data_IF_547894372512
#
_entry.id   IF_547894372512
#
_cell.length_a   1.000
_cell.length_b   1.000
_cell.length_c   1.000
_cell.angle_alpha   90.00
_cell.angle_beta   90.00
_cell.angle_gamma   90.00
#
_symmetry.space_group_name_H-M   'P 1'
#
loop_
_entity.id
_entity.type
_entity.pdbx_description
1 polymer ?
#
# COMPACT_ATOMS: atom_id res chain seq x y z
N UNK A 1 63.69 -49.98 -145.46
CA UNK A 1 64.57 -49.47 -144.77
C UNK A 1 64.41 -48.11 -145.32
N UNK A 2 65.56 -46.99 -144.84
CA UNK A 2 65.66 -45.48 -145.22
C UNK A 2 66.22 -45.28 -146.14
N UNK A 3 65.78 -44.36 -147.09
CA UNK A 3 66.30 -43.30 -148.28
C UNK A 3 67.23 -43.77 -149.50
N UNK A 4 66.98 -42.91 -150.15
CA UNK A 4 68.11 -42.80 -151.75
C UNK A 4 67.12 -42.36 -152.50
N UNK A 5 67.52 -40.74 -152.72
CA UNK A 5 68.61 -40.44 -154.13
C UNK A 5 68.15 -40.56 -155.50
N UNK A 6 67.26 -40.18 -156.28
CA UNK A 6 68.30 -38.98 -156.80
C UNK A 6 68.94 -38.61 -157.82
N UNK A 7 69.01 -37.96 -158.58
CA UNK A 7 70.42 -37.57 -159.66
C UNK A 7 70.11 -38.59 -160.96
N UNK A 8 70.34 -37.78 -162.05
CA UNK A 8 71.10 -37.11 -163.01
C UNK A 8 72.05 -37.26 -164.27
N UNK A 9 72.88 -36.53 -164.92
CA UNK A 9 72.12 -36.15 -165.80
C UNK A 9 73.26 -35.26 -167.05
N UNK A 10 73.15 -34.65 -168.48
CA UNK A 10 74.29 -34.59 -169.77
C UNK A 10 73.95 -33.09 -170.38
N UNK A 11 74.71 -32.80 -171.47
CA UNK A 11 74.91 -31.64 -172.07
C UNK A 11 74.99 -31.04 -172.82
N UNK A 12 74.97 -29.35 -173.51
CA UNK A 12 75.87 -28.70 -174.88
C UNK A 12 75.35 -28.97 -176.37
N UNK A 13 75.35 -28.15 -177.27
CA UNK A 13 75.48 -26.26 -177.73
C UNK A 13 75.92 -26.19 -179.50
N UNK A 14 76.36 -25.44 -179.81
CA UNK A 14 76.36 -23.42 -180.09
C UNK A 14 76.28 -23.10 -181.63
N UNK A 15 76.33 -22.41 -182.18
CA UNK A 15 77.16 -21.15 -183.36
C UNK A 15 75.81 -20.35 -184.59
N UNK A 16 76.01 -18.95 -184.73
CA UNK A 16 75.38 -18.13 -185.63
C UNK A 16 76.24 -17.32 -186.53
N UNK A 17 75.67 -16.48 -187.94
CA UNK A 17 76.14 -15.58 -188.73
C UNK A 17 74.89 -13.83 -189.01
N UNK A 18 75.46 -13.37 -190.14
CA UNK A 18 74.92 -11.89 -189.86
C UNK A 18 74.68 -11.38 -191.74
N UNK A 19 74.53 -10.61 -191.97
CA UNK A 19 74.37 -9.72 -193.18
C UNK A 19 74.31 -7.83 -193.64
N UNK A 20 73.74 -7.29 -194.64
CA UNK A 20 73.82 -5.92 -195.63
C UNK A 20 72.73 -4.98 -195.78
N UNK A 21 73.08 -3.90 -196.85
CA UNK A 21 72.10 -2.90 -196.76
C UNK A 21 72.44 -2.13 -197.76
N UNK A 22 71.14 -1.01 -198.59
CA UNK A 22 71.02 -0.70 -199.55
C UNK A 22 71.75 1.10 -199.75
N UNK A 23 70.72 2.00 -199.06
CA UNK A 23 70.87 3.51 -199.37
C UNK A 23 71.82 4.25 -198.43
N UNK A 24 73.00 5.52 -198.74
CA UNK A 24 74.07 6.06 -198.41
C UNK A 24 73.74 6.40 -196.77
N UNK A 25 72.45 6.91 -196.57
CA UNK A 25 71.94 7.78 -195.38
C UNK A 25 70.92 6.95 -194.76
N UNK A 26 70.66 5.91 -195.11
CA UNK A 26 69.69 4.99 -193.98
C UNK A 26 70.50 3.62 -194.02
N UNK A 27 71.09 3.58 -192.90
CA UNK A 27 71.84 2.48 -193.03
C UNK A 27 71.15 0.66 -192.70
N UNK A 28 71.43 -0.28 -192.33
CA UNK A 28 70.27 -0.82 -191.79
C UNK A 28 69.76 -1.34 -190.31
N UNK A 29 70.66 -0.43 -189.40
CA UNK A 29 69.74 -0.24 -188.12
C UNK A 29 69.61 1.38 -188.08
N UNK A 30 69.04 2.03 -188.90
CA UNK A 30 67.81 2.66 -188.90
C UNK A 30 66.27 2.66 -188.77
N UNK A 31 65.30 3.09 -188.15
CA UNK A 31 64.51 3.11 -187.72
C UNK A 31 63.55 3.13 -189.37
N UNK A 32 63.34 3.70 -190.30
CA UNK A 32 62.87 3.60 -191.48
C UNK A 32 63.63 2.62 -192.54
N UNK A 33 64.42 2.24 -192.16
CA UNK A 33 65.40 1.11 -193.15
C UNK A 33 64.11 0.52 -193.97
N UNK A 34 63.48 -0.51 -193.21
CA UNK A 34 62.95 -1.54 -194.22
C UNK A 34 61.59 -1.31 -195.15
N UNK A 35 61.27 0.32 -194.07
CA UNK A 35 60.03 0.92 -194.75
C UNK A 35 60.49 0.99 -196.15
N UNK A 36 61.69 2.36 -196.21
CA UNK A 36 62.55 2.82 -197.33
C UNK A 36 62.54 1.91 -198.37
N UNK A 37 63.59 0.98 -197.93
CA UNK A 37 63.65 -0.28 -198.90
C UNK A 37 62.88 -1.18 -199.72
N UNK A 38 61.50 -1.54 -198.75
CA UNK A 38 60.29 -1.82 -199.58
C UNK A 38 59.44 -1.04 -200.20
N UNK A 39 59.56 0.74 -199.86
CA UNK A 39 58.98 1.46 -200.51
C UNK A 39 59.60 1.62 -202.52
N UNK A 40 61.61 1.81 -202.26
CA UNK A 40 62.07 1.99 -203.22
C UNK A 40 62.13 0.73 -204.27
N UNK A 41 61.96 -0.64 -203.69
CA UNK A 41 61.83 -1.71 -204.19
C UNK A 41 60.58 -2.26 -205.24
N UNK A 42 59.23 -1.30 -204.59
CA UNK A 42 58.39 -0.84 -205.29
C UNK A 42 58.36 0.43 -206.17
N UNK A 43 59.53 1.27 -206.53
CA UNK A 43 59.63 2.29 -206.75
C UNK A 43 58.93 3.25 -206.74
N UNK A 44 58.20 3.25 -205.56
CA UNK A 44 56.82 4.18 -204.89
C UNK A 44 57.56 5.62 -204.70
N UNK A 45 58.68 5.40 -203.42
CA UNK A 45 59.39 6.23 -203.81
C UNK A 45 61.30 6.03 -204.32
N UNK A 46 61.94 7.15 -204.64
CA UNK A 46 63.33 7.47 -204.91
C UNK A 46 63.98 8.58 -204.09
N UNK A 47 65.16 7.97 -203.87
CA UNK A 47 66.66 8.86 -203.74
C UNK A 47 66.88 9.75 -204.89
N UNK A 48 67.60 10.74 -204.34
CA UNK A 48 68.11 11.89 -204.90
C UNK A 48 69.51 11.03 -206.27
N UNK A 49 70.38 11.32 -207.26
CA UNK A 49 71.48 11.14 -207.92
C UNK A 49 72.50 11.08 -207.21
N UNK A 50 73.18 11.52 -206.05
CA UNK A 50 73.78 11.53 -204.93
C UNK A 50 73.93 9.94 -204.49
N UNK A 51 73.13 9.11 -204.38
CA UNK A 51 72.88 8.31 -203.65
C UNK A 51 72.49 8.31 -202.17
N UNK A 52 71.82 9.23 -201.88
CA UNK A 52 70.98 9.98 -200.93
C UNK A 52 69.32 9.77 -200.80
N UNK A 53 68.75 9.56 -199.33
CA UNK A 53 67.09 9.46 -199.62
C UNK A 53 66.90 10.69 -199.29
N UNK A 54 67.57 11.41 -198.40
CA UNK A 54 66.77 12.90 -197.78
C UNK A 54 66.15 13.03 -196.51
N UNK A 55 65.15 11.81 -196.36
CA UNK A 55 63.81 11.77 -195.60
C UNK A 55 63.36 12.75 -194.43
N UNK A 56 64.17 13.52 -194.21
CA UNK A 56 64.23 14.81 -192.99
C UNK A 56 63.98 16.38 -193.66
N UNK A 57 63.60 15.64 -194.87
CA UNK A 57 63.38 17.02 -195.99
C UNK A 57 61.51 17.54 -195.80
N UNK A 58 61.16 18.39 -195.91
CA UNK A 58 59.81 19.03 -196.11
C UNK A 58 59.52 18.63 -197.74
N UNK A 59 58.36 17.41 -197.21
CA UNK A 59 58.15 16.82 -199.09
C UNK A 59 57.28 18.20 -199.34
N UNK A 60 57.38 17.81 -201.00
CA UNK A 60 56.51 19.08 -201.93
C UNK A 60 54.70 18.57 -202.00
N UNK A 61 54.41 19.31 -202.14
CA UNK A 61 52.65 18.72 -202.25
C UNK A 61 52.83 18.05 -203.52
N UNK A 62 53.90 18.15 -204.89
CA UNK A 62 54.11 17.45 -206.00
C UNK A 62 54.56 16.18 -205.73
N UNK A 63 56.08 16.07 -205.23
CA UNK A 63 56.36 14.46 -204.28
C UNK A 63 55.31 13.60 -203.81
N UNK A 64 54.19 14.49 -203.03
CA UNK A 64 53.46 13.30 -202.26
C UNK A 64 52.37 13.08 -203.20
N UNK A 65 52.21 13.71 -204.13
CA UNK A 65 50.98 13.39 -204.97
C UNK A 65 51.84 12.33 -206.24
N UNK A 66 52.54 12.34 -206.63
CA UNK A 66 53.21 11.55 -207.09
C UNK A 66 53.53 10.23 -206.67
N UNK A 67 53.81 10.17 -205.50
CA UNK A 67 54.36 8.94 -204.66
C UNK A 67 52.78 7.95 -204.50
N UNK A 68 52.18 9.13 -204.02
CA UNK A 68 50.38 8.31 -204.01
C UNK A 68 49.98 7.93 -205.59
N UNK A 69 50.55 8.31 -206.69
CA UNK A 69 49.69 7.59 -207.88
C UNK A 69 50.33 6.45 -208.16
N UNK A 70 51.85 6.80 -207.64
CA UNK A 70 52.65 5.11 -208.13
C UNK A 70 52.03 4.28 -207.19
N UNK A 71 51.80 4.65 -206.01
CA UNK A 71 51.21 3.41 -205.08
C UNK A 71 49.42 3.27 -205.24
N UNK A 72 48.95 3.97 -205.78
CA UNK A 72 47.90 3.79 -206.41
C UNK A 72 47.67 2.74 -207.45
N UNK A 73 48.71 3.06 -207.97
CA UNK A 73 48.67 2.27 -209.76
C UNK A 73 48.94 0.83 -209.18
N UNK A 74 49.74 0.59 -208.32
CA UNK A 74 50.33 -0.45 -207.92
C UNK A 74 49.57 -1.82 -207.12
N UNK A 75 48.63 -1.00 -206.65
CA UNK A 75 47.34 -1.51 -205.78
C UNK A 75 46.17 -2.05 -206.79
N UNK A 76 45.83 -0.99 -207.91
CA UNK A 76 44.98 -1.28 -208.82
C UNK A 76 45.46 -2.40 -209.66
N UNK A 77 46.39 -2.72 -209.81
CA UNK A 77 46.80 -3.99 -211.03
C UNK A 77 47.16 -5.48 -209.88
N UNK A 78 47.67 -5.09 -208.63
CA UNK A 78 47.30 -6.37 -207.44
C UNK A 78 45.74 -6.50 -207.43
N UNK A 79 44.69 -5.73 -207.67
CA UNK A 79 43.30 -5.43 -207.56
C UNK A 79 42.81 -6.45 -208.31
N UNK A 80 43.32 -5.98 -210.17
CA UNK A 80 43.10 -6.18 -211.44
C UNK A 80 43.45 -7.53 -211.40
N UNK A 81 44.03 -8.21 -210.71
CA UNK A 81 44.90 -9.95 -210.73
C UNK A 81 43.93 -10.85 -210.44
N UNK A 82 43.09 -10.38 -209.23
CA UNK A 82 42.15 -11.43 -208.37
C UNK A 82 40.45 -11.15 -209.39
N UNK A 83 40.05 -10.72 -209.55
CA UNK A 83 38.78 -10.32 -210.32
C UNK A 83 38.52 -11.20 -211.13
N UNK A 84 39.73 -11.69 -211.98
CA UNK A 84 39.59 -12.95 -213.11
C UNK A 84 39.43 -14.31 -212.68
N UNK A 85 38.42 -14.32 -211.24
CA UNK A 85 37.90 -15.66 -210.93
C UNK A 85 36.86 -15.63 -209.92
N UNK A 86 36.29 -14.53 -209.97
CA UNK A 86 34.53 -14.75 -209.78
C UNK A 86 33.79 -13.68 -210.09
N UNK A 87 32.36 -14.54 -210.79
CA UNK A 87 30.98 -13.84 -210.27
C UNK A 87 30.17 -14.73 -209.94
N UNK A 88 28.51 -13.95 -209.82
CA UNK A 88 27.29 -14.78 -208.79
C UNK A 88 26.31 -14.54 -210.01
N UNK A 89 25.38 -15.27 -209.09
CA UNK A 89 23.94 -15.53 -210.04
C UNK A 89 23.04 -16.23 -209.31
N UNK A 90 21.50 -16.42 -209.32
CA UNK A 90 20.78 -17.23 -209.02
C UNK A 90 20.51 -18.43 -210.23
N UNK A 91 19.81 -19.94 -209.93
CA UNK A 91 18.74 -20.54 -210.42
C UNK A 91 19.03 -21.96 -210.32
N UNK A 92 18.14 -22.98 -210.89
CA UNK A 92 17.47 -24.47 -211.00
C UNK A 92 18.85 -24.83 -211.82
N UNK A 93 18.47 -26.09 -211.04
CA UNK A 93 18.78 -27.36 -211.95
C UNK A 93 18.93 -28.73 -211.17
N UNK A 94 18.19 -29.49 -211.49
CA UNK A 94 18.74 -31.02 -210.80
C UNK A 94 19.66 -31.41 -211.61
N UNK A 95 20.71 -32.01 -211.19
CA UNK A 95 21.73 -33.35 -211.87
C UNK A 95 22.04 -33.61 -210.63
N UNK A 96 21.53 -34.92 -210.60
CA UNK A 96 22.29 -36.48 -209.76
C UNK A 96 23.47 -36.50 -210.52
N UNK A 97 24.85 -36.03 -209.91
CA UNK A 97 26.46 -36.60 -210.14
C UNK A 97 26.52 -37.33 -208.48
N UNK A 98 26.92 -38.94 -208.83
CA UNK A 98 27.47 -39.43 -207.11
C UNK A 98 28.84 -38.95 -206.73
N UNK A 99 28.88 -38.12 -205.89
CA UNK A 99 29.96 -37.51 -205.07
C UNK A 99 30.34 -39.18 -204.45
N UNK A 100 31.28 -39.05 -204.04
CA UNK A 100 31.30 -40.25 -203.13
C UNK A 100 31.02 -39.99 -201.80
N UNK A 101 30.63 -41.35 -200.81
CA UNK A 101 30.05 -40.80 -199.76
C UNK A 101 30.98 -39.63 -198.85
N UNK A 102 32.38 -39.87 -198.60
CA UNK A 102 33.11 -39.12 -197.64
C UNK A 102 32.83 -37.75 -197.69
N UNK A 103 32.85 -36.92 -198.89
CA UNK A 103 32.78 -35.26 -198.79
C UNK A 103 31.25 -35.05 -198.59
N UNK A 104 29.96 -35.93 -199.35
CA UNK A 104 28.79 -35.99 -198.73
C UNK A 104 28.61 -35.70 -197.03
N UNK A 105 29.79 -36.46 -196.15
CA UNK A 105 29.66 -36.95 -194.66
C UNK A 105 29.62 -35.43 -194.55
N UNK A 106 31.20 -34.95 -194.74
CA UNK A 106 31.81 -34.02 -194.41
C UNK A 106 31.41 -32.95 -194.47
N UNK A 107 30.82 -32.45 -195.50
CA UNK A 107 29.33 -31.16 -196.13
C UNK A 107 28.18 -31.28 -194.79
N UNK A 108 27.62 -32.84 -195.05
CA UNK A 108 26.55 -32.89 -193.92
C UNK A 108 27.18 -32.22 -192.44
N UNK A 109 28.28 -32.85 -192.02
CA UNK A 109 28.70 -32.27 -190.26
C UNK A 109 29.06 -31.02 -190.63
N UNK A 110 29.54 -29.97 -191.23
CA UNK A 110 29.65 -28.93 -191.60
C UNK A 110 28.32 -28.34 -191.68
N UNK A 111 27.43 -28.61 -192.62
CA UNK A 111 25.81 -28.20 -191.97
C UNK A 111 25.24 -28.57 -190.57
N UNK A 112 25.88 -29.03 -190.24
CA UNK A 112 24.98 -29.76 -188.89
C UNK A 112 25.88 -28.66 -187.78
N UNK A 113 27.06 -28.38 -187.77
CA UNK A 113 28.33 -27.64 -187.21
C UNK A 113 27.39 -26.51 -187.20
N UNK A 114 27.35 -25.93 -188.43
CA UNK A 114 26.73 -24.28 -188.52
C UNK A 114 25.73 -23.92 -188.00
N UNK A 115 24.42 -25.11 -187.73
CA UNK A 115 23.37 -25.25 -187.17
C UNK A 115 23.86 -25.13 -185.86
N UNK A 116 24.44 -25.73 -185.23
CA UNK A 116 24.56 -26.21 -183.95
C UNK A 116 25.30 -24.85 -183.23
N UNK A 117 25.92 -23.84 -184.20
CA UNK A 117 26.63 -22.57 -183.85
C UNK A 117 25.50 -21.75 -183.91
N UNK A 118 24.54 -21.80 -184.21
CA UNK A 118 23.60 -21.11 -184.52
C UNK A 118 22.79 -21.07 -183.55
N UNK A 119 22.43 -22.12 -182.95
CA UNK A 119 21.64 -23.00 -182.14
C UNK A 119 22.47 -22.12 -180.24
N UNK A 120 23.44 -22.28 -180.58
CA UNK A 120 24.70 -22.32 -179.73
C UNK A 120 24.49 -20.15 -179.38
N UNK A 121 24.65 -20.04 -180.39
CA UNK A 121 24.72 -18.14 -180.46
C UNK A 121 22.90 -17.80 -179.99
N UNK A 122 21.95 -18.36 -180.83
CA UNK A 122 20.71 -17.98 -179.99
C UNK A 122 20.49 -18.29 -178.41
N UNK A 123 21.06 -19.09 -178.06
CA UNK A 123 21.20 -20.13 -176.79
C UNK A 123 22.04 -18.76 -175.75
N UNK A 124 23.25 -18.34 -176.38
CA UNK A 124 23.98 -17.30 -175.89
C UNK A 124 23.23 -15.96 -175.40
N UNK A 125 22.10 -15.56 -176.78
CA UNK A 125 21.52 -14.17 -176.38
C UNK A 125 20.50 -14.44 -175.96
N UNK A 126 20.17 -15.15 -175.64
CA UNK A 126 18.84 -15.89 -174.63
C UNK A 126 19.16 -15.54 -173.23
N UNK A 127 20.61 -16.08 -172.93
CA UNK A 127 21.53 -15.57 -171.40
C UNK A 127 21.64 -14.55 -171.19
N UNK A 128 21.72 -13.78 -172.52
CA UNK A 128 22.19 -12.29 -171.95
C UNK A 128 21.30 -11.68 -171.78
N UNK A 129 20.13 -11.60 -172.19
CA UNK A 129 18.95 -11.35 -172.14
C UNK A 129 18.33 -11.40 -170.93
N UNK A 130 18.68 -12.95 -170.23
CA UNK A 130 18.15 -13.13 -168.51
C UNK A 130 19.41 -12.66 -167.48
N UNK A 131 20.44 -12.49 -168.45
CA UNK A 131 21.45 -12.04 -167.25
C UNK A 131 21.13 -10.18 -167.54
N UNK A 132 20.64 -9.81 -168.02
CA UNK A 132 20.32 -8.14 -168.41
C UNK A 132 19.17 -8.16 -167.00
N UNK A 133 17.96 -8.31 -167.18
CA UNK A 133 16.77 -8.56 -166.52
C UNK A 133 17.20 -9.11 -165.24
N UNK A 134 17.88 -9.93 -164.83
CA UNK A 134 18.76 -10.20 -163.24
C UNK A 134 19.42 -8.97 -162.69
N UNK A 135 20.19 -7.95 -164.08
CA UNK A 135 20.78 -6.55 -163.52
C UNK A 135 20.05 -5.74 -163.41
N UNK A 136 18.86 -5.73 -164.15
CA UNK A 136 17.98 -4.68 -164.06
C UNK A 136 17.29 -5.18 -162.70
N UNK A 137 16.93 -6.60 -161.90
CA UNK A 137 16.22 -6.52 -160.65
C UNK A 137 17.20 -6.09 -159.69
N UNK A 138 18.36 -6.54 -159.76
CA UNK A 138 19.29 -6.26 -158.40
C UNK A 138 19.57 -4.51 -158.55
N UNK A 139 20.12 -3.73 -159.39
CA UNK A 139 19.41 -2.05 -159.26
C UNK A 139 18.29 -1.90 -158.90
N UNK A 140 17.26 -2.64 -158.82
CA UNK A 140 15.57 -2.24 -158.13
C UNK A 140 15.89 -2.71 -156.62
N UNK A 141 16.57 -3.67 -156.21
CA UNK A 141 16.81 -4.08 -155.17
C UNK A 141 17.97 -3.47 -154.30
N UNK A 142 18.74 -2.65 -155.42
CA UNK A 142 19.66 -1.61 -154.68
C UNK A 142 19.07 -0.27 -154.25
N UNK A 143 17.85 0.11 -155.09
CA UNK A 143 17.36 1.50 -155.29
C UNK A 143 16.40 0.99 -153.82
N UNK A 144 15.45 -0.44 -153.60
CA UNK A 144 15.06 -0.52 -152.08
C UNK A 144 16.26 -0.60 -150.79
N UNK A 145 17.26 -1.14 -151.09
CA UNK A 145 17.94 -1.04 -149.92
C UNK A 145 18.38 0.35 -149.82
N UNK A 146 18.69 1.39 -150.60
CA UNK A 146 19.45 2.42 -150.00
C UNK A 146 17.98 2.83 -149.82
N UNK A 147 16.85 3.37 -150.01
CA UNK A 147 15.98 3.68 -149.45
C UNK A 147 15.65 3.09 -148.10
N UNK A 148 15.46 1.70 -147.64
CA UNK A 148 15.02 1.50 -146.49
C UNK A 148 16.57 1.92 -145.53
N UNK A 149 17.53 1.66 -146.31
CA UNK A 149 18.95 2.12 -145.07
C UNK A 149 18.76 4.01 -144.61
N UNK A 150 17.94 4.09 -145.80
CA UNK A 150 17.59 5.94 -145.55
C UNK A 150 16.05 5.83 -144.23
N UNK A 151 15.47 4.52 -144.24
CA UNK A 151 14.86 4.79 -143.57
C UNK A 151 15.06 4.85 -141.97
N UNK A 152 15.70 3.43 -141.87
CA UNK A 152 16.46 2.71 -140.80
C UNK A 152 17.46 4.23 -140.04
N UNK A 153 18.10 4.80 -140.63
CA UNK A 153 19.04 5.94 -140.83
C UNK A 153 18.07 7.20 -139.88
N UNK A 154 16.87 7.18 -139.99
CA UNK A 154 16.11 8.25 -139.80
C UNK A 154 15.44 7.78 -138.02
N UNK A 155 14.88 6.39 -138.44
CA UNK A 155 14.25 5.62 -137.07
C UNK A 155 15.59 5.77 -135.93
N UNK A 156 16.98 5.30 -136.35
CA UNK A 156 18.18 5.42 -135.43
C UNK A 156 18.25 6.82 -134.87
N UNK A 157 18.06 7.88 -135.72
CA UNK A 157 18.04 9.12 -135.31
C UNK A 157 17.01 9.74 -134.02
N UNK A 158 15.69 8.56 -134.51
CA UNK A 158 14.45 9.44 -133.69
C UNK A 158 14.93 8.60 -132.61
N UNK A 159 14.88 7.33 -132.30
CA UNK A 159 15.13 6.46 -131.25
C UNK A 159 16.34 6.92 -130.36
N UNK A 160 17.59 7.52 -131.12
CA UNK A 160 18.47 8.67 -130.24
C UNK A 160 18.01 9.66 -129.28
N UNK A 161 16.82 10.21 -130.52
CA UNK A 161 16.36 11.90 -129.92
C UNK A 161 14.96 11.11 -128.62
N UNK A 162 14.70 10.05 -128.42
CA UNK A 162 13.47 9.44 -127.29
C UNK A 162 14.40 8.95 -126.50
N UNK A 163 15.51 8.61 -126.45
CA UNK A 163 16.36 7.99 -125.90
C UNK A 163 17.12 9.22 -124.72
N UNK A 164 17.43 9.92 -125.33
CA UNK A 164 18.13 11.35 -124.71
C UNK A 164 17.08 11.97 -124.10
N UNK A 165 15.89 12.10 -124.36
CA UNK A 165 14.49 12.85 -123.63
C UNK A 165 13.94 11.88 -122.57
N UNK A 166 14.49 10.50 -122.41
CA UNK A 166 13.78 9.84 -121.60
C UNK A 166 15.28 9.71 -120.45
N UNK A 167 16.52 9.84 -120.80
CA UNK A 167 17.65 9.84 -119.82
C UNK A 167 17.45 11.65 -119.29
N UNK A 168 16.90 12.28 -120.35
CA UNK A 168 16.39 13.74 -119.72
C UNK A 168 15.35 13.57 -118.35
N UNK A 169 14.17 13.20 -118.52
CA UNK A 169 13.00 12.76 -117.82
C UNK A 169 13.47 12.16 -116.46
N UNK A 170 14.29 11.11 -116.57
CA UNK A 170 14.63 9.95 -115.59
C UNK A 170 15.58 10.94 -114.66
N UNK A 171 16.56 11.94 -115.06
CA UNK A 171 17.29 13.07 -114.58
C UNK A 171 16.42 13.70 -113.88
N UNK A 172 15.42 14.22 -114.22
CA UNK A 172 14.23 15.06 -113.23
C UNK A 172 13.75 14.24 -112.58
N UNK A 173 13.15 13.10 -112.75
CA UNK A 173 12.76 12.49 -111.33
C UNK A 173 13.65 11.99 -110.26
N UNK A 174 14.69 11.99 -110.57
CA UNK A 174 15.74 11.94 -109.65
C UNK A 174 16.02 13.10 -108.91
N UNK A 175 16.35 14.62 -109.70
CA UNK A 175 16.34 15.61 -109.18
C UNK A 175 15.36 15.59 -108.15
N UNK A 176 14.02 15.86 -108.51
CA UNK A 176 12.54 15.52 -107.61
C UNK A 176 12.61 14.86 -106.31
N UNK A 177 13.57 13.61 -106.68
CA UNK A 177 13.53 13.15 -105.53
C UNK A 177 14.41 13.24 -104.01
N UNK A 178 15.58 14.16 -105.19
CA UNK A 178 16.25 14.27 -103.63
C UNK A 178 16.15 16.31 -103.44
N UNK A 179 15.64 16.72 -103.71
CA UNK A 179 15.34 18.40 -103.63
C UNK A 179 13.67 18.56 -103.65
N UNK A 180 12.96 17.93 -104.18
CA UNK A 180 11.18 18.05 -103.68
C UNK A 180 10.83 18.57 -102.10
N UNK A 181 9.70 18.96 -101.97
CA UNK A 181 9.28 18.91 -100.68
C UNK A 181 8.71 17.48 -100.77
N UNK A 182 8.57 16.19 -101.19
CA UNK A 182 8.33 15.01 -100.82
C UNK A 182 9.84 14.50 -99.91
N UNK A 183 11.19 14.59 -101.37
CA UNK A 183 12.30 14.12 -100.41
C UNK A 183 12.46 14.57 -99.15
N UNK A 184 12.09 15.91 -98.71
CA UNK A 184 12.26 16.31 -97.78
C UNK A 184 11.31 16.08 -95.97
N UNK A 185 10.01 15.66 -96.99
CA UNK A 185 8.75 15.19 -95.94
C UNK A 185 9.75 13.42 -95.39
N UNK A 186 10.23 13.10 -96.06
CA UNK A 186 10.97 11.54 -95.99
C UNK A 186 12.10 11.80 -94.63
N UNK A 187 12.33 12.47 -94.90
CA UNK A 187 13.97 12.83 -94.05
C UNK A 187 13.02 13.48 -92.73
N UNK A 188 11.85 14.35 -92.98
CA UNK A 188 11.54 14.60 -91.73
C UNK A 188 10.44 13.32 -90.88
N UNK A 189 9.98 12.81 -91.57
CA UNK A 189 9.05 11.65 -91.33
C UNK A 189 10.09 10.44 -90.62
N UNK A 190 11.53 10.42 -90.99
CA UNK A 190 12.60 9.50 -90.52
C UNK A 190 13.06 9.81 -89.32
N UNK A 191 13.20 11.74 -89.42
CA UNK A 191 13.50 11.80 -88.00
C UNK A 191 12.69 12.03 -86.94
N UNK A 192 10.59 12.27 -87.29
CA UNK A 192 10.35 12.16 -86.45
C UNK A 192 10.03 10.44 -85.71
N UNK A 193 10.24 9.80 -86.62
CA UNK A 193 10.11 8.22 -86.07
C UNK A 193 11.25 8.32 -85.04
N UNK A 194 12.88 8.58 -85.01
CA UNK A 194 13.66 8.48 -83.81
C UNK A 194 13.50 9.37 -82.78
N UNK A 195 12.91 10.60 -82.81
CA UNK A 195 12.47 11.25 -81.49
C UNK A 195 11.10 10.24 -81.22
N UNK A 196 10.02 10.28 -82.20
CA UNK A 196 9.09 9.49 -81.27
C UNK A 196 9.60 7.52 -80.44
N UNK A 197 11.06 7.26 -80.90
CA UNK A 197 11.59 5.89 -80.40
C UNK A 197 12.02 6.26 -79.24
N UNK A 198 13.04 7.44 -79.20
CA UNK A 198 13.25 8.11 -77.88
C UNK A 198 12.30 8.58 -77.19
N UNK A 199 11.17 8.91 -77.35
CA UNK A 199 10.39 9.33 -76.28
C UNK A 199 9.61 7.69 -75.67
N UNK A 200 9.00 7.08 -76.37
CA UNK A 200 8.56 5.68 -76.21
C UNK A 200 9.81 5.03 -75.36
N UNK A 201 11.29 4.75 -75.26
CA UNK A 201 12.39 4.69 -74.92
C UNK A 201 12.33 5.19 -73.30
N UNK A 202 11.75 6.52 -72.98
CA UNK A 202 11.71 7.43 -72.12
C UNK A 202 11.17 7.25 -71.52
N UNK A 203 9.37 7.21 -71.72
CA UNK A 203 8.23 6.52 -70.95
C UNK A 203 8.60 5.18 -70.69
N UNK A 204 8.83 4.00 -71.58
CA UNK A 204 9.02 2.74 -71.11
C UNK A 204 9.81 2.94 -69.51
N UNK A 205 11.20 3.69 -69.41
CA UNK A 205 11.42 3.90 -68.60
C UNK A 205 11.11 4.53 -67.16
N UNK A 206 9.75 6.22 -67.30
CA UNK A 206 9.23 6.25 -66.29
C UNK A 206 8.59 5.45 -66.12
N UNK A 207 7.66 4.28 -66.92
CA UNK A 207 6.47 3.34 -66.35
C UNK A 207 7.25 2.33 -65.51
N UNK A 208 8.78 1.93 -65.84
CA UNK A 208 9.31 1.16 -64.82
C UNK A 208 9.70 1.98 -63.24
N UNK A 209 9.90 3.31 -63.41
CA UNK A 209 9.94 4.05 -62.22
C UNK A 209 8.51 4.03 -61.16
N UNK A 210 7.47 4.45 -61.84
CA UNK A 210 6.37 4.03 -61.10
C UNK A 210 5.61 2.91 -60.87
N UNK A 211 6.40 1.58 -61.33
CA UNK A 211 6.27 0.36 -61.29
C UNK A 211 7.45 0.05 -59.97
N UNK A 212 8.43 0.41 -60.01
CA UNK A 212 9.21 0.31 -58.40
C UNK A 212 8.86 1.16 -57.42
N UNK A 213 8.67 2.44 -57.51
CA UNK A 213 7.74 3.43 -56.61
C UNK A 213 6.51 2.44 -56.13
N UNK A 214 5.67 2.05 -57.03
CA UNK A 214 4.10 1.63 -56.16
C UNK A 214 4.68 -0.24 -55.53
N UNK A 215 5.45 -0.41 -56.11
CA UNK A 215 6.35 -1.85 -54.76
C UNK A 215 6.66 -1.48 -54.12
N UNK A 216 7.53 -0.32 -53.59
CA UNK A 216 8.24 0.25 -52.56
C UNK A 216 6.78 1.28 -51.65
N UNK A 217 5.93 1.39 -52.43
CA UNK A 217 4.58 2.00 -51.81
C UNK A 217 3.64 0.42 -51.02
N UNK A 218 3.83 -0.45 -51.77
CA UNK A 218 2.90 -1.33 -51.38
C UNK A 218 3.67 -1.76 -50.09
N UNK A 219 5.08 -2.21 -50.18
CA UNK A 219 5.98 -2.88 -49.24
C UNK A 219 5.69 -2.03 -47.88
N UNK A 220 5.67 -0.82 -47.64
CA UNK A 220 5.49 -0.04 -46.72
C UNK A 220 3.90 0.35 -46.29
N UNK A 221 3.07 0.06 -46.85
CA UNK A 221 1.37 -0.59 -46.22
C UNK A 221 1.86 -1.69 -45.06
N UNK A 222 2.44 -2.96 -46.49
CA UNK A 222 2.51 -3.86 -45.82
C UNK A 222 2.85 -3.99 -44.09
N UNK A 223 4.17 -3.41 -43.87
CA UNK A 223 4.95 -3.10 -42.69
C UNK A 223 4.38 -1.98 -41.79
N UNK A 224 3.51 -1.22 -42.28
CA UNK A 224 2.50 -0.64 -41.32
C UNK A 224 1.24 -1.46 -40.94
N UNK A 225 0.86 -2.33 -41.43
CA UNK A 225 0.02 -3.29 -41.38
C UNK A 225 -0.08 -3.72 -40.38
N UNK A 226 1.89 -4.69 -40.24
CA UNK A 226 2.21 -5.20 -39.02
C UNK A 226 2.45 -4.80 -37.98
N UNK A 227 2.28 -3.20 -37.95
CA UNK A 227 2.90 -1.55 -36.95
C UNK A 227 1.35 -2.11 -36.00
N UNK A 228 0.67 -1.85 -36.83
CA UNK A 228 -0.53 -1.53 -36.11
C UNK A 228 -1.10 -2.80 -35.85
N UNK A 229 -1.19 -3.99 -36.06
CA UNK A 229 -2.08 -4.81 -35.60
C UNK A 229 -0.68 -5.17 -33.81
N UNK A 230 0.29 -4.76 -33.95
CA UNK A 230 1.32 -5.14 -32.81
C UNK A 230 0.83 -4.30 -31.56
N UNK A 231 0.57 -3.17 -32.71
CA UNK A 231 -0.01 -2.08 -31.05
C UNK A 231 -1.56 -2.28 -30.93
N UNK A 232 -2.69 -3.04 -32.12
CA UNK A 232 -3.32 -3.60 -31.36
C UNK A 232 -3.83 -4.60 -30.42
N UNK A 233 -2.27 -5.68 -30.31
CA UNK A 233 -2.42 -6.89 -29.57
C UNK A 233 -1.76 -6.16 -28.45
N UNK A 234 -0.77 -5.42 -28.46
CA UNK A 234 -0.20 -4.27 -27.17
C UNK A 234 -1.56 -3.91 -26.40
N UNK A 235 -2.24 -3.09 -27.24
CA UNK A 235 -3.34 -2.14 -26.50
C UNK A 235 -4.50 -3.46 -25.86
N UNK A 236 -4.80 -4.71 -26.09
CA UNK A 236 -5.71 -5.60 -25.53
C UNK A 236 -4.72 -6.17 -24.50
N UNK A 237 -3.19 -6.44 -24.68
CA UNK A 237 -2.59 -6.68 -23.39
C UNK A 237 -2.93 -5.86 -21.97
N UNK A 238 -2.23 -4.38 -22.55
CA UNK A 238 -2.53 -3.13 -21.27
C UNK A 238 -4.19 -3.17 -20.87
N UNK A 239 -5.39 -3.24 -21.43
CA UNK A 239 -7.16 -3.35 -21.24
C UNK A 239 -7.11 -4.63 -20.08
N UNK A 240 -6.24 -5.64 -20.50
CA UNK A 240 -6.26 -6.76 -19.91
C UNK A 240 -5.66 -6.59 -18.33
N UNK A 241 -4.38 -6.20 -18.48
CA UNK A 241 -3.77 -5.74 -17.26
C UNK A 241 -4.48 -4.77 -16.65
N UNK A 242 -4.82 -3.60 -16.82
CA UNK A 242 -5.90 -2.54 -16.42
C UNK A 242 -7.27 -3.50 -15.97
N UNK A 243 -7.70 -4.33 -16.50
CA UNK A 243 -8.95 -4.76 -15.77
C UNK A 243 -8.65 -5.50 -14.50
N UNK A 244 -7.44 -6.53 -14.41
CA UNK A 244 -7.30 -7.18 -13.39
C UNK A 244 -6.92 -6.37 -12.37
N UNK A 245 -6.27 -5.36 -12.41
CA UNK A 245 -5.50 -4.18 -11.60
C UNK A 245 -6.81 -3.33 -11.02
N UNK A 246 -8.04 -3.09 -11.34
CA UNK A 246 -9.42 -2.88 -11.16
C UNK A 246 -10.31 -3.84 -9.99
N UNK A 247 -10.18 -5.50 -10.94
CA UNK A 247 -10.38 -6.49 -9.87
C UNK A 247 -9.59 -6.36 -8.82
N UNK A 248 -8.29 -5.92 -8.31
CA UNK A 248 -7.27 -6.40 -7.63
C UNK A 248 -7.53 -4.70 -6.44
N UNK A 249 -8.20 -3.77 -6.78
CA UNK A 249 -8.38 -2.21 -5.94
C UNK A 249 -9.97 -2.46 -5.95
N UNK A 250 -10.13 -3.12 -6.26
CA UNK A 250 -11.82 -3.74 -5.73
C UNK A 250 -11.76 -4.77 -4.38
N UNK A 251 -10.46 -5.55 -4.39
CA UNK A 251 -10.45 -6.63 -3.77
C UNK A 251 -9.79 -6.26 -2.83
N UNK A 252 -9.01 -5.36 -2.52
CA UNK A 252 -8.61 -4.29 -1.48
C UNK A 252 -9.70 -3.37 -0.62
N UNK A 253 -10.53 -2.33 -1.57
CA UNK A 253 -11.33 -1.81 -0.66
C UNK A 253 -11.98 -2.49 0.30
N UNK A 254 -12.78 -3.69 -0.54
CA UNK A 254 -13.49 -4.41 0.43
C UNK A 254 -12.91 -5.23 1.66
N UNK A 255 -11.32 -5.39 1.54
CA UNK A 255 -10.45 -5.37 2.81
C UNK A 255 -10.43 -4.44 3.96
N UNK A 256 -10.57 -3.07 3.15
CA UNK A 256 -10.25 -1.95 4.22
C UNK A 256 -11.56 -1.55 4.91
N UNK A 257 -13.05 -1.47 4.15
CA UNK A 257 -14.21 -1.75 4.43
C UNK A 257 -14.45 -2.74 5.72
N UNK A 258 -13.62 -3.83 5.38
CA UNK A 258 -13.75 -4.92 6.78
C UNK A 258 -12.79 -4.40 7.88
N UNK A 259 -11.90 -4.05 7.60
CA UNK A 259 -10.97 -3.04 8.84
C UNK A 259 -11.46 -2.45 9.61
N UNK A 260 -12.03 -1.30 8.47
CA UNK A 260 -13.02 0.00 9.16
C UNK A 260 -14.14 -0.37 10.32
N UNK A 261 -15.03 -1.39 10.18
CA UNK A 261 -15.35 -2.24 10.83
C UNK A 261 -15.00 -2.89 11.91
N UNK A 262 -14.08 -3.86 11.91
CA UNK A 262 -13.40 -3.91 12.93
C UNK A 262 -12.77 -3.14 13.90
N UNK A 263 -12.43 -1.96 13.12
CA UNK A 263 -11.91 -0.98 14.31
C UNK A 263 -12.95 -0.11 15.23
N UNK A 264 -14.12 -0.07 14.66
CA UNK A 264 -15.57 0.70 15.10
C UNK A 264 -15.78 -0.62 16.06
N UNK A 265 -16.05 -1.70 15.88
CA UNK A 265 -16.55 -2.91 16.65
C UNK A 265 -15.39 -2.82 18.12
N UNK A 266 -14.05 -2.56 17.77
CA UNK A 266 -13.08 -2.31 19.14
C UNK A 266 -13.37 -1.52 19.60
N UNK A 267 -13.83 0.39 19.17
CA UNK A 267 -14.10 1.30 19.68
C UNK A 267 -15.18 1.39 20.91
N UNK A 268 -16.42 0.21 19.96
CA UNK A 268 -17.53 0.43 21.21
C UNK A 268 -17.18 -0.76 22.28
N UNK A 269 -16.29 -1.42 22.17
CA UNK A 269 -16.00 -2.76 23.40
C UNK A 269 -15.20 -1.73 24.15
N UNK A 270 -14.18 -0.52 23.67
CA UNK A 270 -13.53 0.17 24.69
C UNK A 270 -14.13 0.72 25.32
N UNK A 271 -15.50 1.56 24.91
CA UNK A 271 -16.49 2.44 25.61
C UNK A 271 -17.18 1.54 26.18
N UNK A 272 -17.52 0.23 26.24
CA UNK A 272 -18.46 -0.70 27.33
C UNK A 272 -17.09 -0.47 28.02
N UNK A 273 -15.98 -1.51 28.11
CA UNK A 273 -15.51 -1.20 29.76
C UNK A 273 -15.05 -0.05 29.93
N UNK A 274 -14.57 0.52 29.80
CA UNK A 274 -14.66 2.23 30.09
C UNK A 274 -16.00 3.03 31.16
N UNK A 275 -16.83 2.72 30.82
CA UNK A 275 -18.21 2.59 31.54
C UNK A 275 -18.13 1.62 32.26
N UNK A 276 -17.98 0.20 32.04
CA UNK A 276 -17.54 -0.72 33.12
C UNK A 276 -16.96 -0.58 34.59
N UNK A 277 -15.74 -0.37 34.13
CA UNK A 277 -14.82 0.59 35.08
C UNK A 277 -15.07 1.40 35.97
N UNK A 278 -15.90 2.64 35.48
CA UNK A 278 -16.26 3.45 35.66
C UNK A 278 -17.51 2.93 37.11
N UNK A 279 -18.51 2.46 36.39
CA UNK A 279 -19.28 1.79 37.31
C UNK A 279 -18.51 1.13 38.78
N UNK A 280 -17.66 0.00 38.59
CA UNK A 280 -16.69 -0.24 39.72
C UNK A 280 -16.35 0.34 40.39
N UNK A 281 -15.56 1.44 39.96
CA UNK A 281 -14.52 2.09 41.07
C UNK A 281 -15.78 3.49 41.80
N UNK A 282 -16.91 3.52 41.21
CA UNK A 282 -17.94 4.62 42.24
C UNK A 282 -18.61 3.60 43.27
N UNK A 283 -18.79 2.61 42.67
CA UNK A 283 -19.33 1.47 43.80
C UNK A 283 -18.39 1.17 44.90
N UNK A 284 -16.66 1.15 44.36
CA UNK A 284 -15.95 0.57 45.44
C UNK A 284 -15.44 2.29 46.46
N UNK A 285 -15.77 3.31 45.99
CA UNK A 285 -15.32 5.07 46.17
C UNK A 285 -16.95 4.77 47.74
N UNK A 286 -18.05 4.27 47.38
CA UNK A 286 -19.32 4.15 47.87
C UNK A 286 -18.99 3.31 49.13
N UNK A 287 -18.37 2.15 48.90
CA UNK A 287 -18.39 0.92 50.25
C UNK A 287 -17.24 1.63 50.59
N UNK A 288 -16.13 2.60 50.46
CA UNK A 288 -14.96 3.27 51.34
C UNK A 288 -16.07 4.32 52.07
N UNK A 289 -16.27 4.68 51.22
CA UNK A 289 -17.11 5.93 52.30
C UNK A 289 -17.95 4.98 53.45
N UNK A 290 -18.87 4.09 52.94
CA UNK A 290 -19.73 3.77 53.80
C UNK A 290 -18.35 3.25 54.83
N UNK A 291 -17.59 2.32 55.06
CA UNK A 291 -17.04 1.67 56.05
C UNK A 291 -16.27 3.07 56.84
N UNK A 292 -15.66 3.82 55.98
CA UNK A 292 -15.08 5.44 56.78
C UNK A 292 -16.87 5.66 58.21
N UNK A 293 -17.59 5.89 57.32
CA UNK A 293 -18.53 6.14 58.38
C UNK A 293 -18.99 5.44 59.39
N UNK A 294 -19.17 3.56 59.15
CA UNK A 294 -18.99 2.86 60.05
C UNK A 294 -18.06 2.85 61.15
N UNK A 295 -16.60 2.99 60.29
CA UNK A 295 -15.54 3.40 61.36
C UNK A 295 -15.72 4.34 62.34
N UNK A 296 -15.73 5.48 61.79
CA UNK A 296 -16.15 6.94 62.61
C UNK A 296 -17.40 6.41 63.82
N UNK A 297 -18.61 5.66 63.38
CA UNK A 297 -19.71 5.66 64.37
C UNK A 297 -18.81 4.78 65.13
N UNK A 298 -18.36 3.34 64.94
CA UNK A 298 -17.63 2.94 66.29
C UNK A 298 -16.44 3.13 66.93
N UNK A 299 -15.76 4.48 66.25
CA UNK A 299 -14.37 5.39 67.13
C UNK A 299 -15.47 6.06 68.41
N UNK A 300 -16.89 6.91 67.77
CA UNK A 300 -17.67 7.17 68.87
C UNK A 300 -18.14 6.34 69.65
N UNK A 301 -18.36 5.45 69.60
CA UNK A 301 -19.21 4.37 70.47
C UNK A 301 -18.08 3.66 71.96
N UNK A 302 -16.79 3.78 71.11
CA UNK A 302 -15.46 3.23 72.04
C UNK A 302 -15.22 4.17 73.05
N UNK A 303 -15.15 5.71 72.79
CA UNK A 303 -14.78 6.64 73.10
C UNK A 303 -16.30 7.08 74.30
N UNK A 304 -17.18 6.87 74.19
CA UNK A 304 -18.59 6.73 74.67
C UNK A 304 -18.27 5.52 75.95
N UNK A 305 -18.03 4.18 75.68
CA UNK A 305 -17.57 3.31 76.23
C UNK A 305 -16.61 3.87 77.39
N UNK A 306 -15.47 4.06 77.09
CA UNK A 306 -13.81 4.62 77.67
C UNK A 306 -14.54 5.55 78.50
N UNK A 307 -15.40 6.43 78.52
CA UNK A 307 -16.19 7.49 79.52
C UNK A 307 -17.07 6.74 80.54
N UNK A 308 -17.30 5.80 79.94
CA UNK A 308 -18.22 5.35 81.16
C UNK A 308 -17.70 4.15 82.16
N UNK A 309 -16.41 3.67 81.72
CA UNK A 309 -15.54 2.46 82.61
C UNK A 309 -15.05 3.65 83.42
N UNK A 310 -14.41 5.02 82.67
CA UNK A 310 -13.85 6.46 83.72
C UNK A 310 -14.76 6.77 85.08
N UNK A 311 -16.17 6.51 84.48
CA UNK A 311 -16.90 6.77 85.42
C UNK A 311 -16.97 6.40 86.35
N UNK A 312 -17.24 4.83 86.20
CA UNK A 312 -17.52 3.54 87.23
C UNK A 312 -15.80 3.31 87.92
N UNK A 313 -15.22 3.49 87.39
CA UNK A 313 -13.94 3.99 88.18
C UNK A 313 -13.91 4.71 89.19
N UNK A 314 -14.13 5.70 89.03
CA UNK A 314 -14.64 7.14 90.04
C UNK A 314 -15.74 6.43 91.05
N UNK A 315 -16.74 5.78 90.53
CA UNK A 315 -17.90 5.19 91.94
C UNK A 315 -17.42 4.26 92.41
N UNK A 316 -16.59 3.40 91.84
CA UNK A 316 -16.01 2.43 92.76
C UNK A 316 -14.89 3.01 93.97
N UNK A 317 -14.02 4.03 93.37
CA UNK A 317 -13.54 4.50 94.20
C UNK A 317 -13.79 5.57 95.39
N UNK A 318 -15.36 6.10 95.08
CA UNK A 318 -15.94 6.89 96.08
C UNK A 318 -16.37 5.66 96.67
N UNK A 319 -16.96 4.95 96.51
CA UNK A 319 -18.06 3.78 97.29
C UNK A 319 -16.50 2.64 98.32
N UNK A 320 -15.36 2.12 97.52
CA UNK A 320 -14.17 2.52 98.83
C UNK A 320 -13.80 3.35 99.63
N UNK A 321 -13.89 4.32 99.46
CA UNK A 321 -14.44 5.72 100.61
C UNK A 321 -15.42 5.31 101.66
N UNK A 322 -16.68 5.39 100.94
CA UNK A 322 -17.76 5.05 101.82
C UNK A 322 -17.58 3.91 103.00
N UNK A 323 -17.17 2.66 102.37
CA UNK A 323 -16.92 1.35 103.15
C UNK A 323 -16.10 1.85 104.25
N UNK A 324 -14.75 2.47 103.97
CA UNK A 324 -13.99 3.27 105.11
C UNK A 324 -14.32 3.81 106.47
N UNK A 325 -15.09 4.48 105.85
CA UNK A 325 -15.88 5.24 106.70
C UNK A 325 -17.01 4.73 107.49
N UNK A 326 -17.84 3.46 106.98
CA UNK A 326 -18.49 2.58 107.48
C UNK A 326 -17.62 1.98 108.59
N UNK A 327 -16.66 1.26 108.21
CA UNK A 327 -15.75 0.09 109.23
C UNK A 327 -14.93 1.18 110.09
N UNK A 328 -14.84 2.44 109.87
CA UNK A 328 -14.45 3.35 111.14
C UNK A 328 -15.57 3.49 112.00
N UNK A 329 -16.32 3.84 111.62
CA UNK A 329 -17.79 3.45 112.62
C UNK A 329 -18.27 2.98 113.51
N UNK A 330 -18.14 1.60 112.61
CA UNK A 330 -17.90 0.50 113.21
C UNK A 330 -17.08 0.06 114.34
N UNK A 331 -15.92 0.72 114.41
CA UNK A 331 -15.04 0.79 115.35
C UNK A 331 -15.32 1.35 116.46
N UNK A 332 -15.77 2.29 116.20
CA UNK A 332 -16.52 3.65 116.98
C UNK A 332 -17.67 3.28 117.86
N UNK A 333 -18.26 2.64 117.48
CA UNK A 333 -19.45 1.68 117.73
C UNK A 333 -19.46 0.57 118.90
N UNK A 334 -17.97 -0.18 118.46
CA UNK A 334 -17.70 -1.37 119.05
C UNK A 334 -16.62 -0.68 121.10
N UNK A 335 -16.15 0.52 120.54
CA UNK A 335 -15.66 1.28 121.78
C UNK A 335 -16.84 1.55 122.33
N UNK A 336 -17.84 2.30 122.37
CA UNK A 336 -19.10 2.76 122.58
C UNK A 336 -20.52 1.17 123.34
N UNK A 337 -19.79 0.75 122.76
CA UNK A 337 -19.97 -0.93 123.40
C UNK A 337 -19.52 -1.31 124.24
N UNK A 338 -18.41 -1.34 124.25
CA UNK A 338 -17.13 -1.20 125.30
C UNK A 338 -17.56 -0.82 126.90
N UNK A 339 -17.68 0.47 126.24
CA UNK A 339 -18.12 1.48 127.22
C UNK A 339 -19.46 1.25 127.89
N UNK A 340 -20.35 0.94 127.20
CA UNK A 340 -21.72 0.73 127.95
C UNK A 340 -21.70 -0.93 128.89
N UNK A 341 -20.19 -1.71 128.56
CA UNK A 341 -20.16 -2.68 129.35
C UNK A 341 -19.21 -2.34 130.97
N UNK A 342 -19.02 -1.21 130.79
CA UNK A 342 -18.46 -0.71 131.84
C UNK A 342 -18.82 -0.19 132.73
N UNK A 343 -20.16 0.54 131.94
CA UNK A 343 -21.12 1.30 132.88
C UNK A 343 -22.39 0.24 133.05
N UNK A 344 -22.50 -1.17 132.70
CA UNK A 344 -23.19 -1.75 133.17
C UNK A 344 -22.53 -2.54 134.43
N UNK A 345 -20.90 -2.65 134.36
CA UNK A 345 -20.35 -3.26 135.87
C UNK A 345 -20.81 -2.12 136.67
N UNK A 346 -20.48 -0.86 137.01
CA UNK A 346 -20.78 -0.03 138.02
C UNK A 346 -22.63 0.24 138.53
N UNK A 347 -23.25 0.52 137.16
CA UNK A 347 -24.77 0.38 137.96
C UNK A 347 -24.86 -1.60 138.53
N UNK A 348 -24.52 -2.78 137.85
CA UNK A 348 -24.47 -4.06 138.69
C UNK A 348 -23.72 -3.77 140.19
N UNK A 349 -22.48 -2.61 140.69
CA UNK A 349 -22.28 -2.51 142.10
C UNK A 349 -23.01 -1.65 142.93
N UNK A 350 -23.58 -0.89 141.98
CA UNK A 350 -24.27 0.37 142.70
C UNK A 350 -25.93 -0.39 142.89
N UNK A 351 -26.14 -1.53 142.19
CA UNK A 351 -27.41 -2.29 142.73
C UNK A 351 -27.20 -3.36 143.79
N UNK A 352 -25.57 -3.40 143.90
CA UNK A 352 -25.49 -4.39 145.30
C UNK A 352 -25.33 -3.57 146.09
N UNK A 353 -24.43 -2.07 146.49
CA UNK A 353 -24.47 -0.69 146.77
C UNK A 353 -26.21 -0.51 147.63
N UNK A 354 -27.18 -0.66 147.25
CA UNK A 354 -28.38 -0.36 147.16
C UNK A 354 -29.01 -1.81 148.14
N UNK A 355 -28.66 -2.95 147.60
CA UNK A 355 -29.21 -3.76 148.31
C UNK A 355 -28.59 -3.88 150.29
N UNK A 356 -27.34 -3.89 150.05
CA UNK A 356 -26.96 -3.59 150.99
C UNK A 356 -27.44 -1.79 152.14
N UNK A 357 -28.05 -1.20 151.92
CA UNK A 357 -27.97 0.10 152.12
C UNK A 357 -29.75 -0.25 152.44
N UNK A 358 -30.53 -0.92 151.58
CA UNK A 358 -32.16 -1.91 151.68
C UNK A 358 -31.63 -2.85 153.60
N UNK A 359 -30.83 -3.42 153.41
CA UNK A 359 -30.59 -4.60 154.18
C UNK A 359 -30.47 -3.61 155.68
N UNK A 360 -29.62 -3.02 155.51
CA UNK A 360 -29.53 -1.72 156.93
C UNK A 360 -30.72 -0.84 157.19
N UNK A 361 -31.62 -0.37 156.08
CA UNK A 361 -32.87 0.25 156.46
C UNK A 361 -33.72 -0.61 157.09
N UNK A 362 -33.46 -2.02 156.95
CA UNK A 362 -34.91 -2.98 157.67
C UNK A 362 -34.04 -3.62 158.95
N UNK A 363 -32.87 -3.37 159.26
CA UNK A 363 -32.22 -3.65 160.40
C UNK A 363 -32.72 -2.38 161.12
N UNK A 364 -32.35 -1.32 161.15
CA UNK A 364 -32.61 -0.12 161.28
C UNK A 364 -34.43 -0.13 161.99
N UNK A 365 -35.15 -0.81 160.97
CA UNK A 365 -36.28 -0.62 161.60
C UNK A 365 -36.77 -1.55 162.41
N UNK A 366 -35.64 -2.68 162.47
CA UNK A 366 -36.07 -3.67 163.44
C UNK A 366 -35.59 -3.59 165.06
N UNK A 367 -34.18 -2.10 164.70
CA UNK A 367 -33.77 -1.37 166.15
C UNK A 367 -35.08 -0.44 166.89
N UNK A 368 -35.64 -0.06 166.07
CA UNK A 368 -36.72 1.09 166.08
C UNK A 368 -37.99 0.35 166.80
N UNK A 369 -38.36 -0.68 166.75
CA UNK A 369 -39.13 -1.79 167.30
C UNK A 369 -38.92 -2.12 168.47
N UNK A 370 -37.57 -2.91 168.28
CA UNK A 370 -37.05 -3.18 169.81
C UNK A 370 -36.78 -1.82 170.98
N UNK A 371 -36.44 -0.57 170.17
CA UNK A 371 -36.81 0.33 171.33
C UNK A 371 -38.32 0.84 171.41
N UNK A 372 -38.87 0.91 171.03
CA UNK A 372 -40.70 1.09 171.11
C UNK A 372 -40.76 0.03 171.98
N UNK A 373 -40.40 -1.22 172.26
CA UNK A 373 -40.85 -2.05 173.33
C UNK A 373 -39.87 -1.71 174.37
N UNK A 374 -39.21 -1.62 174.72
CA UNK A 374 -38.04 -1.19 175.60
C UNK A 374 -38.56 0.36 176.49
N UNK A 375 -39.39 1.35 175.67
CA UNK A 375 -40.17 2.62 176.49
C UNK A 375 -41.24 2.34 176.66
N UNK A 376 -42.06 1.01 175.62
CA UNK A 376 -43.26 0.87 176.62
C UNK A 376 -43.36 -0.37 177.93
N UNK A 377 -42.12 -0.75 178.07
CA UNK A 377 -41.79 -1.62 179.35
C UNK A 377 -41.43 -0.61 180.27
N UNK A 378 -40.81 0.54 180.37
CA UNK A 378 -40.25 1.56 181.14
C UNK A 378 -41.26 2.75 181.13
N UNK A 379 -42.28 2.80 180.62
CA UNK A 379 -43.66 3.49 180.94
C UNK A 379 -44.59 2.61 182.09
N UNK A 380 -44.59 1.28 181.66
CA UNK A 380 -45.00 0.28 183.17
C UNK A 380 -44.83 0.41 184.09
N UNK A 381 -43.31 0.70 184.00
CA UNK A 381 -42.69 0.70 185.56
C UNK A 381 -42.68 1.96 186.25
N UNK A 382 -43.10 2.87 185.38
CA UNK A 382 -43.19 4.31 185.83
C UNK A 382 -44.74 4.59 186.62
N UNK A 383 -45.97 3.77 186.21
CA UNK A 383 -47.19 3.85 186.39
C UNK A 383 -46.97 3.01 187.73
N UNK A 384 -46.33 1.88 187.77
CA UNK A 384 -45.92 0.89 189.03
C UNK A 384 -45.71 1.89 190.27
N UNK A 385 -44.84 2.31 189.85
CA UNK A 385 -44.15 3.44 190.95
C UNK A 385 -45.10 4.58 191.36
N UNK A 386 -45.68 5.06 190.45
CA UNK A 386 -46.81 6.27 190.86
C UNK A 386 -47.89 5.88 191.86
N UNK A 387 -48.01 3.76 191.88
CA UNK A 387 -49.00 3.19 192.40
C UNK A 387 -48.45 3.29 193.72
N UNK A 388 -47.35 2.98 194.18
CA UNK A 388 -46.66 3.01 195.41
C UNK A 388 -46.87 4.43 195.98
N UNK A 389 -46.53 5.29 195.30
CA UNK A 389 -46.97 6.63 195.79
C UNK A 389 -47.64 6.79 196.22
N UNK A 390 -49.06 6.39 195.69
CA UNK A 390 -50.28 7.03 196.24
C UNK A 390 -50.97 6.03 197.43
N UNK A 391 -50.31 4.90 197.54
CA UNK A 391 -50.49 4.15 198.58
C UNK A 391 -49.59 4.12 199.72
N UNK A 392 -48.53 5.04 199.66
CA UNK A 392 -47.71 5.74 200.86
C UNK A 392 -48.22 6.85 201.54
N UNK A 393 -48.88 7.60 200.28
CA UNK A 393 -49.89 9.01 200.67
C UNK A 393 -50.59 8.58 201.85
N UNK A 394 -51.77 7.65 200.99
CA UNK A 394 -52.63 7.17 202.34
C UNK A 394 -52.02 6.91 203.38
N UNK A 395 -51.18 6.16 203.36
CA UNK A 395 -50.42 5.52 204.89
C UNK A 395 -50.37 6.60 205.69
N UNK A 396 -49.46 7.92 205.36
CA UNK A 396 -49.06 8.88 205.97
C UNK A 396 -50.42 9.65 206.69
N UNK A 397 -51.46 9.94 205.89
CA UNK A 397 -52.50 10.48 206.16
C UNK A 397 -53.34 9.26 207.71
N UNK A 398 -53.27 8.35 207.53
CA UNK A 398 -54.08 7.71 208.64
C UNK A 398 -53.36 7.72 210.03
N UNK A 399 -51.66 7.68 209.98
CA UNK A 399 -51.03 8.20 210.89
C UNK A 399 -51.10 9.09 211.24
N UNK A 400 -51.57 10.22 210.67
CA UNK A 400 -51.78 11.91 211.23
C UNK A 400 -52.85 12.10 212.10
N UNK A 401 -54.03 11.14 211.50
CA UNK A 401 -55.17 10.79 212.29
C UNK A 401 -55.06 10.47 213.72
N UNK A 402 -54.36 9.28 213.65
CA UNK A 402 -53.80 8.57 215.24
C UNK A 402 -52.97 9.60 215.89
N UNK A 403 -52.15 10.01 215.49
CA UNK A 403 -51.62 11.48 216.46
C UNK A 403 -52.62 12.13 216.96
N UNK A 404 -53.27 12.86 216.20
CA UNK A 404 -54.55 13.34 216.54
C UNK A 404 -55.13 12.83 218.19
N UNK A 405 -55.49 11.77 218.09
CA UNK A 405 -56.52 11.34 219.47
C UNK A 405 -55.49 11.45 220.00
N UNK A 406 -54.39 10.48 220.32
CA UNK A 406 -53.75 10.54 221.38
C UNK A 406 -53.32 11.62 221.66
N UNK A 407 -53.56 12.88 221.25
CA UNK A 407 -53.07 14.07 221.57
C UNK A 407 -54.19 15.01 222.57
N UNK A 408 -55.47 14.66 222.34
CA UNK A 408 -56.49 14.98 222.72
C UNK A 408 -56.45 13.78 224.28
N UNK A 409 -55.85 12.76 224.37
CA UNK A 409 -56.15 11.54 225.74
C UNK A 409 -55.44 12.00 226.42
N UNK A 410 -54.02 12.76 226.02
CA UNK A 410 -53.08 13.30 226.89
C UNK A 410 -53.12 14.50 227.47
N UNK A 411 -54.37 15.43 226.65
CA UNK A 411 -54.45 16.79 227.36
C UNK A 411 -55.77 16.87 228.62
N UNK A 412 -56.65 15.98 227.76
CA UNK A 412 -57.45 15.05 229.17
C UNK A 412 -56.95 14.71 230.24
N UNK A 413 -55.51 14.12 230.22
CA UNK A 413 -55.20 13.39 231.15
C UNK A 413 -54.50 14.15 232.58
N UNK A 414 -54.02 15.38 231.89
CA UNK A 414 -53.38 16.29 232.45
C UNK A 414 -54.27 17.25 233.08
N UNK A 415 -55.89 17.46 232.79
CA UNK A 415 -56.57 18.20 233.39
C UNK A 415 -57.58 17.47 234.37
N UNK A 416 -57.23 15.88 234.58
CA UNK A 416 -57.98 15.33 235.74
C UNK A 416 -56.78 15.39 236.52
N UNK A 417 -55.70 15.74 236.24
CA UNK A 417 -54.39 15.06 237.42
C UNK A 417 -54.88 16.76 238.00
N UNK A 418 -54.68 18.05 237.37
CA UNK A 418 -54.66 19.01 238.35
C UNK A 418 -56.01 19.38 239.18
N UNK A 419 -57.05 18.49 238.43
CA UNK A 419 -58.14 18.62 239.67
C UNK A 419 -57.88 18.26 240.63
N UNK A 420 -57.21 16.90 240.71
CA UNK A 420 -56.74 16.01 242.06
C UNK A 420 -55.82 16.64 243.10
N UNK A 421 -55.04 17.50 242.51
CA UNK A 421 -54.33 17.95 243.14
C UNK A 421 -54.50 19.38 244.32
N UNK A 422 -55.46 20.12 243.22
CA UNK A 422 -55.99 21.06 244.23
C UNK A 422 -57.47 20.45 245.41
N UNK A 423 -57.50 19.06 244.82
CA UNK A 423 -58.63 18.92 246.11
C UNK A 423 -57.62 18.30 247.33
N UNK A 424 -56.12 17.85 247.35
CA UNK A 424 -55.34 17.58 248.15
C UNK A 424 -55.19 18.61 249.20
N UNK A 425 -54.68 19.85 248.18
CA UNK A 425 -54.09 20.88 249.59
C UNK A 425 -55.25 21.92 250.07
N UNK A 426 -56.14 21.62 249.74
CA UNK A 426 -57.35 22.31 250.22
C UNK A 426 -58.03 21.32 251.47
N UNK A 427 -57.93 20.27 251.52
CA UNK A 427 -57.82 19.21 252.88
C UNK A 427 -56.62 19.75 253.87
N UNK A 428 -55.49 19.61 253.29
CA UNK A 428 -54.51 20.40 254.32
C UNK A 428 -54.79 21.47 255.07
N UNK A 429 -54.79 22.34 254.77
CA UNK A 429 -55.37 23.48 255.20
C UNK A 429 -56.32 23.95 255.82
N UNK A 430 -57.18 22.96 255.84
CA UNK A 430 -58.34 22.62 257.10
C UNK A 430 -57.93 22.39 258.35
N UNK A 431 -56.92 21.06 257.66
CA UNK A 431 -56.66 20.15 259.12
C UNK A 431 -55.59 21.13 259.92
N UNK A 432 -54.65 21.91 259.43
CA UNK A 432 -53.82 22.80 260.02
C UNK A 432 -54.79 23.52 261.27
N UNK A 433 -55.72 24.46 260.70
CA UNK A 433 -56.54 25.01 261.81
C UNK A 433 -57.24 24.41 262.72
N UNK A 434 -57.99 23.33 262.62
CA UNK A 434 -58.11 22.42 263.83
C UNK A 434 -56.97 21.78 264.78
N UNK A 435 -55.75 21.87 264.53
CA UNK A 435 -54.63 21.56 265.17
C UNK A 435 -54.37 22.85 266.20
N UNK A 436 -54.57 24.48 265.46
CA UNK A 436 -54.39 24.84 266.35
C UNK A 436 -55.38 25.56 267.26
N UNK A 437 -56.81 24.79 267.07
CA UNK A 437 -58.05 25.00 268.12
C UNK A 437 -57.37 24.31 268.92
N UNK A 438 -57.09 22.96 269.16
CA UNK A 438 -56.31 22.01 269.87
C UNK A 438 -55.61 22.49 270.53
N UNK A 439 -54.56 22.88 270.80
CA UNK A 439 -53.35 23.65 271.05
C UNK A 439 -53.75 24.03 272.07
N UNK A 440 -54.48 25.74 272.02
CA UNK A 440 -54.76 26.29 272.77
C UNK A 440 -56.19 25.74 273.79
N UNK A 441 -57.00 24.50 273.27
CA UNK A 441 -57.85 23.74 274.72
C UNK A 441 -56.84 23.45 275.48
N UNK A 442 -55.61 23.15 275.33
CA UNK A 442 -54.96 22.51 276.15
C UNK A 442 -53.73 23.48 277.08
N UNK A 443 -53.86 24.90 276.77
CA UNK A 443 -53.58 25.60 277.82
C UNK A 443 -54.24 25.61 278.45
N UNK A 444 -55.44 25.28 278.79
CA UNK A 444 -56.26 25.94 280.45
C UNK A 444 -55.88 24.98 281.12
N UNK A 445 -55.31 24.06 281.18
CA UNK A 445 -55.40 22.62 282.16
C UNK A 445 -54.41 22.41 282.94
N UNK A 446 -53.21 23.12 283.49
CA UNK A 446 -52.12 23.05 283.43
C UNK A 446 -51.34 23.72 284.83
N UNK A 447 -51.66 24.73 285.49
CA UNK A 447 -51.22 25.41 286.27
C UNK A 447 -52.05 26.01 287.87
N UNK A 448 -53.20 25.80 287.91
CA UNK A 448 -54.00 26.23 289.13
C UNK A 448 -54.85 25.35 289.73
N UNK A 449 -53.84 24.05 290.18
CA UNK A 449 -54.47 23.37 291.20
C UNK A 449 -52.80 22.59 291.84
N UNK A 450 -52.17 22.89 292.63
CA UNK A 450 -52.08 23.62 294.17
C UNK A 450 -52.25 22.18 294.95
N UNK A 451 -51.44 21.55 295.19
CA UNK A 451 -51.15 21.23 296.97
C UNK A 451 -51.45 20.03 297.63
N UNK A 452 -51.23 19.19 298.33
CA UNK A 452 -51.45 18.19 299.35
C UNK A 452 -52.29 17.22 299.04
N UNK A 453 -52.36 15.98 299.20
CA UNK A 453 -51.57 15.51 299.89
C UNK A 453 -51.91 13.40 300.23
N UNK A 454 -50.76 12.67 300.37
CA UNK A 454 -49.50 12.70 299.99
C UNK A 454 -48.74 10.92 299.73
N UNK A 455 -48.00 10.75 300.67
CA UNK A 455 -47.61 9.94 301.82
C UNK A 455 -48.73 8.77 302.07
N UNK A 456 -48.70 7.44 302.24
CA UNK A 456 -49.53 6.63 303.13
C UNK A 456 -50.95 6.06 301.98
N UNK A 457 -50.79 5.02 301.40
CA UNK A 457 -50.77 4.24 301.91
C UNK A 457 -49.81 2.98 300.74
N UNK A 458 -48.91 2.46 301.70
CA UNK A 458 -48.42 1.62 302.83
C UNK A 458 -49.73 0.52 303.04
N UNK A 459 -49.44 -0.43 302.17
CA UNK A 459 -49.88 -1.98 302.62
C UNK A 459 -51.58 -1.72 302.32
N UNK A 460 -51.95 -3.14 301.39
CA UNK A 460 -51.66 -4.51 302.17
C UNK A 460 -51.96 -5.52 300.32
N UNK A 461 -50.98 -6.03 299.85
CA UNK A 461 -49.76 -6.91 300.56
C UNK A 461 -48.70 -6.63 299.15
N UNK A 462 -47.52 -7.50 299.75
CA UNK A 462 -46.64 -8.38 300.58
C UNK A 462 -48.07 -9.63 300.24
N UNK A 463 -47.24 -10.78 299.54
CA UNK A 463 -47.64 -11.84 298.94
C UNK A 463 -49.01 -11.81 298.61
N UNK A 464 -49.24 -13.49 298.25
CA UNK A 464 -48.36 -14.21 298.27
C UNK A 464 -47.74 -15.03 296.48
N UNK A 465 -46.83 -15.47 296.43
CA UNK A 465 -45.39 -15.50 297.09
C UNK A 465 -43.79 -15.23 296.93
N UNK A 466 -42.76 -15.25 297.50
CA UNK A 466 -41.44 -15.50 296.81
C UNK A 466 -41.90 -17.23 296.57
N UNK A 467 -40.22 -18.23 296.54
CA UNK A 467 -40.38 -19.10 295.35
C UNK A 467 -40.48 -19.43 294.38
N UNK A 468 -40.14 -19.14 292.87
CA UNK A 468 -38.54 -19.03 293.38
C UNK A 468 -37.99 -17.63 293.46
N UNK A 469 -37.11 -17.44 294.84
CA UNK A 469 -36.24 -17.60 295.97
C UNK A 469 -35.63 -18.71 295.44
N UNK A 470 -34.31 -19.03 295.48
CA UNK A 470 -33.45 -20.08 295.75
C UNK A 470 -33.02 -20.65 294.26
N UNK A 471 -32.50 -20.78 293.33
CA UNK A 471 -31.00 -20.16 294.06
C UNK A 471 -30.22 -20.05 292.41
N UNK A 472 -29.20 -20.02 291.99
CA UNK A 472 -28.72 -20.49 290.74
C UNK A 472 -29.35 -19.30 289.93
N UNK A 473 -28.07 -18.51 289.77
CA UNK A 473 -27.14 -18.33 290.84
C UNK A 473 -26.84 -16.96 291.35
N UNK A 474 -25.90 -16.09 291.06
CA UNK A 474 -24.20 -16.15 291.28
C UNK A 474 -23.82 -16.55 289.29
N UNK A 475 -22.91 -16.54 288.66
CA UNK A 475 -21.63 -16.09 289.01
C UNK A 475 -21.19 -14.44 289.54
#
# INVERSE_FOLDING_TARGET
>A
MKKMLFLLIALVLTISTSFAATYKDVPANHWAYEAVEQLSKLGVLSGMPDGTFQGNQSLTRYQLAVALYRLMNILNDRISAVEKKIPTGTQTTTQQTTLPANITAQLNEMSNSILTLGNADKTINTRIDALSSKVDTISGNVDILSKDLSGVKTDVSDIKALYDALVSKVTELRSLISVTPTGQSLNTLAQDINALKNDVATLKNNVKSLTDNNNSIAQKVADLEKSINALNDSFKSTNAQISNTSVSVSTLSGKVSSLEKNVADIQSKIQSLSTEIKNISGASDSDIAQLKANISSLQTQINTLQSKITALEKADSDFKVQVADINKKITELTNVTGELEEVKAVVSVVSGDVAVLKDRVDGLEQDVKANAKNIESVNKNVEEVKSQILTLNTKINSNTQELGVVRNEIDSFKLNVANQQQTLENKVSQLEKENEQLKEQLRVAQSNQTGTFALVLAIIGVALGGYALFLAMQQ
#
